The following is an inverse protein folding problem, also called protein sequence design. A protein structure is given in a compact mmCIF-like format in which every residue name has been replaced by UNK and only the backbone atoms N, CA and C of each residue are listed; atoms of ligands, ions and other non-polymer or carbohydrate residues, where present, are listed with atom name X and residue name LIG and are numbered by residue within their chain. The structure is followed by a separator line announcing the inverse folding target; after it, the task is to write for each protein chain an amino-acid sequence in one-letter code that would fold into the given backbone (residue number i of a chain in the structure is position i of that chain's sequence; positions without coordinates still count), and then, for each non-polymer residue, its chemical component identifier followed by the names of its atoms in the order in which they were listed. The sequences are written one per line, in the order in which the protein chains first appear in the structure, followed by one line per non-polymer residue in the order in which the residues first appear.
data_IF_307378614092
#
_entry.id   IF_307378614092
#
_cell.length_a   1.000
_cell.length_b   1.000
_cell.length_c   1.000
_cell.angle_alpha   90.00
_cell.angle_beta   90.00
_cell.angle_gamma   90.00
#
_symmetry.space_group_name_H-M   'P 1'
#
loop_
_entity.id
_entity.type
_entity.pdbx_description
1 polymer ?
#
# COMPACT_ATOMS: atom_id res chain seq x y z
N UNK A 1 16.95 2.71 -16.54
CA UNK A 1 17.22 2.42 -15.16
C UNK A 1 15.79 2.22 -14.29
N UNK A 2 15.51 1.02 -13.73
CA UNK A 2 14.84 0.90 -12.80
C UNK A 2 14.02 1.74 -11.89
N UNK A 3 13.09 2.23 -11.76
CA UNK A 3 12.49 3.32 -11.11
C UNK A 3 11.90 2.43 -9.75
N UNK A 4 12.08 2.82 -8.33
CA UNK A 4 11.97 2.05 -7.15
C UNK A 4 11.36 3.19 -6.53
N UNK A 5 9.73 2.66 -6.31
CA UNK A 5 8.87 3.24 -5.20
C UNK A 5 9.09 2.75 -3.97
N UNK A 6 9.42 3.94 -2.66
CA UNK A 6 9.77 3.96 -1.83
C UNK A 6 8.12 3.82 -0.83
N UNK A 7 7.64 2.88 -0.38
CA UNK A 7 6.28 3.18 0.29
C UNK A 7 6.48 3.20 2.05
N UNK A 8 6.12 3.74 2.76
CA UNK A 8 5.67 3.67 3.99
C UNK A 8 4.27 3.05 4.16
N UNK A 9 4.70 1.99 4.95
CA UNK A 9 3.22 1.30 5.57
C UNK A 9 3.56 0.92 7.37
N UNK A 10 2.08 1.07 8.15
CA UNK A 10 2.14 0.41 8.93
C UNK A 10 1.51 -0.95 9.48
N UNK A 11 2.67 -1.37 10.30
CA UNK A 11 2.70 -2.86 10.63
C UNK A 11 2.90 -3.14 12.29
N UNK A 12 2.13 -3.88 12.70
CA UNK A 12 2.28 -4.31 14.10
C UNK A 12 3.73 -4.92 14.35
N UNK A 13 3.84 -4.49 15.31
CA UNK A 13 5.12 -5.18 16.12
C UNK A 13 5.15 -6.34 15.65
N UNK A 14 4.58 -7.43 16.32
CA UNK A 14 4.77 -8.75 16.40
C UNK A 14 4.42 -9.04 15.34
N UNK A 15 3.82 -8.97 14.10
CA UNK A 15 3.72 -9.39 12.96
C UNK A 15 5.43 -8.68 12.26
N UNK A 16 6.17 -8.28 12.51
CA UNK A 16 7.43 -7.75 11.79
C UNK A 16 8.47 -8.68 12.66
N UNK A 17 8.51 -9.06 14.02
CA UNK A 17 9.16 -10.06 14.43
C UNK A 17 9.04 -11.75 13.88
N UNK A 18 7.61 -11.72 14.12
CA UNK A 18 7.37 -13.42 13.29
C UNK A 18 7.92 -13.47 12.25
N UNK A 19 8.29 -12.14 11.44
CA UNK A 19 8.15 -12.26 9.70
C UNK A 19 9.97 -12.48 9.76
N UNK A 20 10.76 -11.92 10.87
CA UNK A 20 11.74 -11.60 10.91
C UNK A 20 12.43 -13.11 11.16
N UNK A 21 11.78 -13.88 12.10
CA UNK A 21 11.83 -15.25 12.25
C UNK A 21 11.80 -15.95 11.60
N UNK A 22 10.66 -15.94 10.18
CA UNK A 22 10.09 -16.50 9.51
C UNK A 22 11.25 -16.86 8.21
N UNK A 23 11.30 -15.84 8.28
CA UNK A 23 12.84 -15.22 7.25
C UNK A 23 14.26 -15.50 7.47
N UNK A 24 14.95 -15.53 8.43
CA UNK A 24 15.60 -15.76 9.07
C UNK A 24 16.76 -14.47 8.62
N UNK A 25 15.96 -13.08 8.16
CA UNK A 25 16.66 -11.98 8.20
C UNK A 25 16.76 -10.69 9.42
N UNK A 26 18.28 -10.47 9.52
CA UNK A 26 18.69 -9.35 10.51
C UNK A 26 17.75 -8.24 10.61
N UNK A 27 17.22 -7.50 9.33
CA UNK A 27 16.53 -6.44 9.26
C UNK A 27 15.23 -6.36 8.60
N UNK A 28 14.52 -5.94 9.18
CA UNK A 28 13.07 -5.33 8.96
C UNK A 28 12.93 -5.20 7.22
N UNK A 29 13.66 -4.52 6.94
CA UNK A 29 13.70 -4.24 5.40
C UNK A 29 13.34 -5.37 4.79
N UNK A 30 15.14 -6.39 4.95
CA UNK A 30 15.12 -7.62 3.97
C UNK A 30 13.97 -8.58 3.92
N UNK A 31 13.39 -8.74 5.43
CA UNK A 31 12.35 -9.62 5.87
C UNK A 31 11.00 -9.18 4.84
N UNK A 32 10.39 -8.11 5.09
CA UNK A 32 9.86 -7.35 4.27
C UNK A 32 9.55 -7.39 2.76
N UNK A 33 11.06 -7.47 2.05
CA UNK A 33 11.30 -7.35 0.63
C UNK A 33 11.04 -8.79 0.26
N UNK A 34 11.78 -10.22 1.02
CA UNK A 34 11.50 -11.10 0.68
C UNK A 34 9.81 -11.68 0.65
N UNK A 35 9.00 -11.44 2.02
CA UNK A 35 7.89 -11.97 1.39
C UNK A 35 7.18 -11.07 0.56
N UNK A 36 7.10 -10.01 -0.16
CA UNK A 36 6.55 -8.91 -0.83
C UNK A 36 7.12 -10.08 -2.14
N UNK A 37 8.12 -10.34 -2.54
CA UNK A 37 8.72 -11.34 -3.59
C UNK A 37 7.91 -12.77 -3.81
N UNK A 38 8.04 -13.43 -2.31
CA UNK A 38 7.72 -14.53 -2.14
C UNK A 38 6.08 -14.31 -2.49
N UNK A 39 5.19 -12.99 -1.86
CA UNK A 39 3.78 -12.88 -2.76
C UNK A 39 3.83 -12.68 -4.01
N UNK A 40 4.09 -12.21 -4.39
CA UNK A 40 4.23 -12.08 -5.79
C UNK A 40 4.26 -13.11 -6.83
N UNK A 41 5.87 -14.19 -6.83
CA UNK A 41 6.12 -15.02 -7.18
C UNK A 41 5.20 -16.70 -6.27
N UNK A 42 4.74 -16.12 -5.32
CA UNK A 42 4.00 -17.90 -5.02
C UNK A 42 2.06 -17.80 -6.12
N UNK A 43 2.17 -19.10 -6.65
CA UNK A 43 1.69 -19.76 -7.51
C UNK A 43 0.70 -20.08 -6.96
N UNK A 44 0.33 -20.50 -5.56
CA UNK A 44 -0.48 -21.27 -4.73
C UNK A 44 -1.48 -19.95 -4.29
N UNK A 45 -1.36 -18.45 -4.24
CA UNK A 45 -2.45 -17.33 -4.08
C UNK A 45 -3.32 -17.59 -4.56
N UNK A 46 -4.58 -17.58 -4.48
CA UNK A 46 -5.91 -17.36 -5.50
C UNK A 46 -5.53 -15.72 -5.49
N UNK A 47 -5.38 -15.60 -6.59
CA UNK A 47 -5.50 -13.48 -6.82
C UNK A 47 -6.59 -13.20 -6.17
N UNK A 48 -6.33 -12.57 -5.08
CA UNK A 48 -7.46 -11.97 -4.99
C UNK A 48 -7.87 -10.46 -5.91
N UNK A 49 -9.21 -10.73 -6.51
CA UNK A 49 -9.31 -9.98 -7.72
C UNK A 49 -10.37 -8.97 -6.99
N UNK A 50 -10.00 -8.20 -6.06
CA UNK A 50 -10.87 -7.09 -5.65
C UNK A 50 -10.02 -5.83 -5.58
N UNK A 51 -9.48 -5.14 -6.94
CA UNK A 51 -10.03 -3.81 -6.79
C UNK A 51 -11.02 -3.10 -7.00
N UNK A 52 -11.75 -2.84 -6.07
CA UNK A 52 -13.17 -2.20 -5.60
C UNK A 52 -12.70 -1.00 -6.49
N UNK A 53 -13.50 -1.06 -7.18
CA UNK A 53 -13.54 0.39 -8.37
C UNK A 53 -13.71 1.29 -7.07
N UNK A 54 -13.34 2.03 -6.74
CA UNK A 54 -13.64 3.42 -6.10
C UNK A 54 -14.50 4.32 -7.16
N UNK A 55 -15.71 3.97 -7.19
CA UNK A 55 -16.59 4.88 -7.59
C UNK A 55 -16.88 6.27 -6.95
N UNK A 56 -15.84 7.24 -7.84
CA UNK A 56 -15.92 8.82 -7.93
C UNK A 56 -17.12 9.22 -8.06
N UNK A 57 -17.87 9.58 -6.60
CA UNK A 57 -18.81 10.18 -6.46
C UNK A 57 -18.92 11.46 -7.08
N UNK A 58 -19.58 11.35 -8.35
CA UNK A 58 -20.12 12.81 -9.09
C UNK A 58 -21.35 13.67 -8.19
N UNK A 59 -20.66 14.52 -7.32
CA UNK A 59 -21.64 14.71 -6.11
C UNK A 59 -20.77 16.26 -5.87
N UNK A 60 -21.36 17.13 -5.19
CA UNK A 60 -20.53 18.84 -4.63
C UNK A 60 -20.37 18.07 -3.43
N UNK A 61 -18.92 18.89 -3.22
CA UNK A 61 -18.11 18.13 -2.12
C UNK A 61 -19.26 19.53 -1.26
N UNK A 62 -18.22 18.41 0.19
CA UNK A 62 -18.89 18.94 1.29
C UNK A 62 -18.48 20.76 1.40
N UNK A 63 -19.80 21.38 2.06
CA UNK A 63 -18.94 22.90 2.05
C UNK A 63 -17.81 23.18 2.35
N UNK A 64 -17.03 22.75 3.34
CA UNK A 64 -15.84 22.83 4.41
C UNK A 64 -14.57 22.32 3.39
N UNK A 65 -15.02 21.77 1.99
CA UNK A 65 -14.02 21.26 1.09
C UNK A 65 -14.49 21.91 0.00
N UNK A 66 -15.31 22.25 -0.37
CA UNK A 66 -15.65 23.06 -1.90
C UNK A 66 -14.61 24.57 -1.64
N UNK A 67 -14.52 25.54 -0.49
CA UNK A 67 -13.25 26.30 -1.10
C UNK A 67 -12.62 25.51 -0.99
N UNK A 68 -11.62 24.46 -0.99
CA UNK A 68 -10.11 24.56 -1.07
C UNK A 68 -10.56 23.69 -2.77
N UNK A 69 -11.41 23.09 -3.09
CA UNK A 69 -11.30 22.73 -4.25
C UNK A 69 -11.63 23.68 -5.38
N UNK A 70 -11.75 24.58 -5.07
CA UNK A 70 -12.02 25.76 -5.93
C UNK A 70 -10.92 26.55 -5.37
N UNK A 71 -9.92 27.08 -4.92
CA UNK A 71 -8.92 27.22 -4.77
C UNK A 71 -7.81 26.41 -5.93
N UNK A 72 -8.10 25.20 -6.41
CA UNK A 72 -7.12 24.45 -6.85
C UNK A 72 -7.63 24.99 -8.20
N UNK A 73 -8.87 24.75 -8.72
CA UNK A 73 -8.76 25.15 -10.12
C UNK A 73 -8.81 26.34 -10.56
N UNK A 74 -8.51 27.31 -9.79
CA UNK A 74 -8.36 29.16 -10.29
C UNK A 74 -6.66 29.35 -10.39
N UNK A 75 -6.23 28.43 -10.86
CA UNK A 75 -4.87 28.11 -11.15
C UNK A 75 -4.26 27.43 -12.82
#
# INVERSE_FOLDING_TARGET
MEKYLIVQTRLPKNMLDDLKEATGKKTVKEALYQAVIHYIECHNIERIREIHKVNKKRGRFPVHLAKLMASIESK
#
